data_IF_209195127125
#
_entry.id   IF_209195127125
#
_cell.length_a   1.000
_cell.length_b   1.000
_cell.length_c   1.000
_cell.angle_alpha   90.00
_cell.angle_beta   90.00
_cell.angle_gamma   90.00
#
_symmetry.space_group_name_H-M   'P 1'
#
loop_
_entity.id
_entity.type
_entity.pdbx_description
1 polymer ?
#
# COMPACT_ATOMS: atom_id res chain seq x y z
N UNK A 1 -32.33 13.45 17.88
CA UNK A 1 -31.36 12.48 18.60
C UNK A 1 -31.59 11.25 18.51
N UNK A 2 -33.01 10.32 18.50
CA UNK A 2 -33.23 8.97 17.99
C UNK A 2 -32.98 8.50 16.40
N UNK A 3 -33.87 9.73 15.57
CA UNK A 3 -33.57 9.47 14.30
C UNK A 3 -32.08 9.98 13.62
N UNK A 4 -31.47 10.63 14.11
CA UNK A 4 -29.82 10.72 13.62
C UNK A 4 -28.93 9.37 13.98
N UNK A 5 -29.56 8.74 14.86
CA UNK A 5 -28.62 7.87 15.57
C UNK A 5 -29.42 6.89 14.42
N UNK A 6 -30.46 6.24 14.18
CA UNK A 6 -30.76 5.09 13.16
C UNK A 6 -30.36 5.76 11.37
N UNK A 7 -30.20 7.03 11.43
CA UNK A 7 -29.66 7.26 10.15
C UNK A 7 -27.83 7.14 9.95
N UNK A 8 -27.31 7.12 11.03
CA UNK A 8 -26.01 7.26 11.16
C UNK A 8 -25.27 5.32 11.10
N UNK A 9 -26.67 4.52 11.65
CA UNK A 9 -26.49 2.77 11.96
C UNK A 9 -26.56 2.97 10.47
N UNK A 10 -27.41 3.22 9.55
CA UNK A 10 -27.96 2.90 7.89
C UNK A 10 -26.31 2.62 7.11
N UNK A 11 -25.93 4.43 7.44
CA UNK A 11 -24.85 4.48 6.54
C UNK A 11 -23.29 3.74 7.08
N UNK A 12 -23.04 3.10 8.38
CA UNK A 12 -22.78 2.43 8.36
C UNK A 12 -22.70 0.65 8.07
N UNK A 13 -23.80 0.43 8.06
CA UNK A 13 -24.04 -1.27 7.06
C UNK A 13 -24.21 -1.27 5.48
N UNK A 14 -23.89 0.12 4.99
CA UNK A 14 -24.13 0.00 3.38
C UNK A 14 -22.74 0.31 2.95
N UNK A 15 -21.73 0.61 4.15
CA UNK A 15 -20.44 0.40 3.57
C UNK A 15 -19.95 -0.65 3.10
N UNK A 16 -20.30 -2.11 3.84
CA UNK A 16 -20.15 -3.41 3.30
C UNK A 16 -19.57 -4.05 1.99
N UNK A 17 -19.67 -3.12 1.00
CA UNK A 17 -19.84 -3.80 -0.82
C UNK A 17 -18.56 -2.92 -1.05
N UNK A 18 -17.55 -2.76 -0.63
CA UNK A 18 -16.54 -2.12 -1.52
C UNK A 18 -14.76 -2.76 -1.11
N UNK A 19 -14.82 -3.72 -0.67
CA UNK A 19 -13.22 -4.12 -0.42
C UNK A 19 -13.68 -5.85 -0.33
N UNK A 20 -13.28 -6.45 -1.35
CA UNK A 20 -13.15 -8.24 -0.78
C UNK A 20 -12.18 -8.36 0.22
N UNK A 21 -12.77 -9.27 1.29
CA UNK A 21 -11.74 -9.11 2.32
C UNK A 21 -10.66 -10.34 1.61
N UNK A 22 -10.66 -11.00 1.04
CA UNK A 22 -9.76 -12.00 0.45
C UNK A 22 -8.71 -11.46 -0.24
N UNK A 23 -8.59 -10.30 -0.54
CA UNK A 23 -7.50 -9.41 -0.94
C UNK A 23 -6.55 -8.24 -0.23
N UNK A 24 -8.04 -8.34 1.03
CA UNK A 24 -7.16 -6.93 1.81
C UNK A 24 -6.01 -8.50 2.67
N UNK A 25 -6.89 -9.53 2.77
CA UNK A 25 -5.67 -11.06 3.36
C UNK A 25 -4.67 -10.68 2.72
N UNK A 26 -4.41 -11.28 1.52
CA UNK A 26 -3.54 -11.50 0.34
C UNK A 26 -2.78 -10.01 0.40
N UNK A 27 -3.32 -8.78 0.45
CA UNK A 27 -2.49 -7.55 0.63
C UNK A 27 -1.32 -7.35 1.41
N UNK A 28 -1.93 -8.00 2.79
CA UNK A 28 -1.07 -7.61 4.10
C UNK A 28 -0.09 -8.87 4.44
N UNK A 29 -0.66 -10.14 3.67
CA UNK A 29 -0.13 -11.37 3.43
C UNK A 29 1.33 -11.15 2.93
N UNK A 30 0.89 -10.78 1.53
CA UNK A 30 2.27 -10.43 0.65
C UNK A 30 3.05 -8.68 0.68
N UNK A 31 2.32 -8.14 1.72
CA UNK A 31 3.26 -6.80 2.22
C UNK A 31 4.12 -7.38 3.56
N UNK A 32 3.59 -8.27 4.36
CA UNK A 32 4.83 -8.96 4.64
C UNK A 32 5.74 -9.55 4.26
N UNK A 33 5.90 -10.20 3.56
CA UNK A 33 6.41 -11.52 2.59
C UNK A 33 7.42 -10.48 1.98
N UNK A 34 7.35 -9.46 1.06
CA UNK A 34 7.90 -8.86 0.49
C UNK A 34 8.66 -7.65 0.87
N UNK A 35 8.28 -7.69 2.41
CA UNK A 35 9.33 -6.83 3.28
C UNK A 35 10.52 -7.53 3.89
N UNK A 36 10.37 -8.35 3.80
CA UNK A 36 11.58 -9.67 4.38
C UNK A 36 12.52 -9.62 3.09
N UNK A 37 11.60 -9.74 2.07
CA UNK A 37 12.87 -9.71 0.66
C UNK A 37 13.67 -8.72 0.34
N UNK A 38 12.63 -7.21 0.37
CA UNK A 38 13.44 -6.00 -0.11
C UNK A 38 14.13 -5.34 0.90
N UNK A 39 15.16 -5.82 1.28
CA UNK A 39 16.02 -5.22 2.62
C UNK A 39 16.85 -4.22 2.24
N UNK A 40 16.20 -2.57 2.77
CA UNK A 40 17.41 -1.47 2.61
C UNK A 40 17.60 -0.52 3.95
N UNK A 41 18.15 0.03 3.93
CA UNK A 41 18.38 0.94 5.15
C UNK A 41 18.96 2.68 4.81
N UNK A 42 17.92 3.27 4.79
CA UNK A 42 17.95 5.00 5.06
C UNK A 42 16.73 5.72 3.62
N UNK A 43 16.44 7.09 3.95
CA UNK A 43 15.51 7.26 3.44
C UNK A 43 14.82 7.21 2.02
N UNK A 44 15.95 7.63 1.15
CA UNK A 44 15.78 7.51 -0.07
C UNK A 44 15.64 5.89 -0.52
N UNK A 45 16.43 5.30 -0.31
CA UNK A 45 16.16 3.54 -0.41
C UNK A 45 14.84 3.11 0.97
N UNK A 46 14.06 3.85 1.50
CA UNK A 46 12.74 3.58 2.04
C UNK A 46 12.27 3.47 1.36
N UNK A 47 11.85 4.51 1.01
CA UNK A 47 10.78 5.40 -0.10
C UNK A 47 10.83 4.48 -1.49
N UNK A 48 12.06 4.09 -1.80
CA UNK A 48 12.16 2.80 -2.91
C UNK A 48 11.10 1.41 -2.70
N UNK A 49 11.89 0.90 -1.39
CA UNK A 49 11.09 0.03 -0.47
C UNK A 49 9.29 0.31 -0.66
N UNK A 50 8.85 1.37 -0.19
CA UNK A 50 7.75 1.41 0.07
C UNK A 50 7.30 1.21 -1.48
N UNK A 51 7.79 1.75 -2.49
CA UNK A 51 7.31 2.12 -4.34
C UNK A 51 6.94 0.51 -4.76
N UNK A 52 8.80 -0.43 -4.17
CA UNK A 52 8.13 -1.60 -4.69
C UNK A 52 7.76 -2.65 -4.10
N UNK A 53 7.15 -2.53 -2.94
CA UNK A 53 6.98 -3.57 -2.20
C UNK A 53 5.28 -3.30 -2.87
N UNK A 54 4.72 -1.59 -2.75
CA UNK A 54 3.19 -1.94 -3.27
C UNK A 54 3.04 -1.82 -4.46
N UNK A 55 4.15 -2.41 -5.42
CA UNK A 55 4.04 -2.15 -6.53
C UNK A 55 3.58 -3.95 -7.08
N UNK A 56 4.63 -4.84 -6.32
CA UNK A 56 4.17 -6.06 -6.47
C UNK A 56 2.84 -6.33 -5.84
N UNK A 57 2.64 -5.92 -4.71
CA UNK A 57 1.38 -6.07 -3.75
C UNK A 57 0.00 -5.91 -5.03
N UNK A 58 0.26 -4.42 -5.44
CA UNK A 58 -0.62 -4.18 -6.38
C UNK A 58 -0.86 -5.22 -7.69
N UNK A 59 -0.25 -5.68 -8.17
CA UNK A 59 -0.25 -6.61 -9.35
C UNK A 59 -0.85 -7.88 -8.78
N UNK A 60 -0.40 -8.56 -7.59
CA UNK A 60 -0.88 -10.02 -6.59
C UNK A 60 -2.13 -9.95 -6.22
N UNK A 61 -2.71 -8.82 -5.31
CA UNK A 61 -3.74 -8.30 -5.13
C UNK A 61 -4.87 -7.84 -5.58
N UNK A 62 -4.40 -6.81 -6.31
CA UNK A 62 -5.06 -5.71 -6.90
C UNK A 62 -4.17 -4.41 -6.19
N UNK A 63 -5.00 -2.88 -6.87
CA UNK A 63 -4.80 -2.02 -6.23
C UNK A 63 -5.97 -1.53 -5.42
N UNK A 64 -6.62 -1.81 -5.19
CA UNK A 64 -7.87 -1.12 -3.89
C UNK A 64 -7.51 -1.59 -3.02
N UNK A 65 -7.00 -3.05 -2.36
CA UNK A 65 -6.81 -3.58 -1.62
C UNK A 65 -5.28 -2.98 -0.74
N UNK A 66 -4.09 -3.24 -2.02
CA UNK A 66 -3.19 -2.48 -1.34
C UNK A 66 -2.86 -0.81 -1.17
N UNK A 67 -3.93 -0.40 -1.79
CA UNK A 67 -4.07 1.34 -1.25
C UNK A 67 -4.91 1.21 0.00
N UNK A 68 -5.89 0.52 0.45
CA UNK A 68 -6.34 0.41 1.45
C UNK A 68 -5.48 0.06 2.80
N UNK A 69 -4.42 -1.11 2.54
CA UNK A 69 -3.14 -1.38 3.41
C UNK A 69 -2.14 -0.55 3.54
N UNK A 70 -1.45 0.35 2.81
CA UNK A 70 -1.01 1.28 2.98
C UNK A 70 -1.24 2.40 3.14
N UNK A 71 -2.55 2.84 2.97
CA UNK A 71 -3.19 4.25 3.78
C UNK A 71 -3.26 3.80 5.30
N UNK A 72 -3.80 2.26 5.39
CA UNK A 72 -3.70 2.15 6.99
C UNK A 72 -2.75 2.27 8.06
N UNK A 73 -1.11 1.46 7.54
CA UNK A 73 -0.44 1.62 7.98
C UNK A 73 0.13 2.91 8.24
N UNK A 74 -0.30 3.71 7.40
CA UNK A 74 0.33 5.12 7.30
C UNK A 74 -0.87 6.01 8.63
N UNK A 75 -1.74 5.53 8.50
CA UNK A 75 -2.62 5.78 9.92
C UNK A 75 -2.42 5.39 11.08
N UNK A 76 -2.14 4.10 11.21
CA UNK A 76 -1.59 3.07 12.41
C UNK A 76 -0.27 3.65 12.91
N UNK A 77 0.47 4.35 11.84
CA UNK A 77 1.77 4.93 12.10
C UNK A 77 1.50 6.58 12.57
N UNK A 78 0.49 7.33 12.43
CA UNK A 78 0.03 8.75 13.30
C UNK A 78 -0.55 8.40 14.66
N UNK A 79 -1.34 6.82 14.85
CA UNK A 79 -1.95 6.76 16.12
C UNK A 79 -1.26 5.72 17.24
N UNK A 80 -0.03 5.27 16.34
CA UNK A 80 1.12 4.41 16.98
C UNK A 80 2.34 4.73 17.60
N UNK A 81 3.53 3.91 17.69
CA UNK A 81 4.97 4.52 17.49
C UNK A 81 5.62 4.82 16.67
N UNK A 82 5.07 5.21 15.24
CA UNK A 82 5.50 5.39 14.07
C UNK A 82 6.04 6.60 13.84
N UNK A 83 6.21 7.35 12.86
CA UNK A 83 6.09 8.86 12.35
C UNK A 83 5.23 8.66 11.09
N UNK A 84 4.44 8.93 10.91
CA UNK A 84 3.65 8.92 9.41
C UNK A 84 4.37 9.81 8.33
N UNK A 85 4.54 9.33 7.53
CA UNK A 85 5.42 10.07 6.50
C UNK A 85 4.78 10.51 5.35
N UNK A 86 4.66 11.33 4.69
CA UNK A 86 3.68 11.53 3.24
C UNK A 86 4.84 11.17 2.25
N UNK A 87 5.76 10.80 2.48
CA UNK A 87 6.68 10.91 1.33
C UNK A 87 6.42 8.88 1.00
N UNK A 88 6.48 7.96 2.18
CA UNK A 88 6.24 7.22 1.89
C UNK A 88 4.75 6.33 1.65
N UNK A 89 3.71 7.23 2.03
CA UNK A 89 2.49 7.21 1.18
C UNK A 89 2.12 7.71 -0.41
N UNK A 90 3.21 8.59 -0.77
CA UNK A 90 3.11 9.13 -1.93
C UNK A 90 3.86 8.10 -2.85
N UNK A 91 5.83 7.35 -2.24
CA UNK A 91 6.51 6.46 -2.61
C UNK A 91 4.94 4.72 -2.98
N UNK A 92 4.48 4.91 -1.71
CA UNK A 92 3.23 3.72 -1.67
C UNK A 92 2.52 3.83 -3.13
N UNK A 93 1.71 5.20 -3.37
CA UNK A 93 0.71 5.31 -4.49
C UNK A 93 1.87 5.47 -5.79
N UNK A 94 3.18 5.75 -5.72
CA UNK A 94 3.75 5.70 -7.23
C UNK A 94 3.69 4.32 -7.39
N UNK A 95 4.01 3.06 -6.70
CA UNK A 95 3.92 2.26 -6.78
C UNK A 95 2.80 1.40 -7.18
N UNK A 96 1.71 1.27 -6.74
CA UNK A 96 0.56 0.96 -7.24
C UNK A 96 0.01 1.68 -8.91
N UNK A 97 0.40 2.95 -9.10
CA UNK A 97 0.43 3.57 -10.07
C UNK A 97 1.45 2.32 -11.74
N UNK A 98 2.47 2.39 -10.88
CA UNK A 98 3.55 1.48 -11.81
C UNK A 98 3.20 -0.20 -11.92
N UNK A 99 2.43 -0.61 -10.98
CA UNK A 99 1.67 -2.09 -10.63
C UNK A 99 0.67 -2.16 -12.34
N UNK A 100 -0.32 -1.04 -12.19
CA UNK A 100 -1.20 -0.86 -13.23
C UNK A 100 -0.36 -0.99 -15.29
N UNK A 101 0.91 -0.77 -15.01
CA UNK A 101 1.66 -0.84 -16.20
C UNK A 101 1.61 -2.56 -17.39
N UNK A 102 1.38 -2.33 -18.35
CA UNK A 102 0.90 -3.96 -19.14
C UNK A 102 2.71 -4.18 -19.18
N UNK A 103 3.64 -3.25 -19.04
CA UNK A 103 5.05 -3.78 -19.14
C UNK A 103 5.71 -4.31 -17.51
N UNK A 104 4.97 -4.05 -16.42
CA UNK A 104 5.32 -4.76 -15.14
C UNK A 104 4.72 -5.54 -14.79
N UNK A 105 5.23 -6.75 -14.52
CA UNK A 105 4.42 -8.31 -13.86
C UNK A 105 5.08 -8.64 -13.18
N UNK A 106 6.03 -8.33 -12.28
CA UNK A 106 7.01 -8.85 -10.97
C UNK A 106 7.67 -7.65 -10.04
N UNK A 107 8.68 -8.71 -9.76
CA UNK A 107 9.45 -7.91 -8.70
C UNK A 107 10.16 -7.45 -9.32
N UNK A 108 10.92 -7.80 -9.95
CA UNK A 108 11.89 -7.29 -10.73
C UNK A 108 11.84 -6.14 -12.04
N UNK A 109 10.76 -6.26 -12.55
CA UNK A 109 9.89 -5.30 -13.00
C UNK A 109 9.55 -4.41 -12.25
N UNK A 110 8.95 -3.94 -11.18
CA UNK A 110 8.57 -3.52 -10.22
C UNK A 110 9.81 -2.48 -9.21
N UNK A 111 11.03 -3.30 -9.16
CA UNK A 111 12.01 -2.82 -8.43
C UNK A 111 12.66 -1.82 -9.50
N UNK A 112 12.82 -2.56 -10.60
CA UNK A 112 13.58 -1.81 -11.94
C UNK A 112 12.58 -0.06 -12.27
N UNK A 113 11.66 -0.15 -12.11
CA UNK A 113 10.51 1.01 -12.64
C UNK A 113 10.88 1.74 -11.33
N UNK A 114 10.70 1.62 -9.70
CA UNK A 114 11.10 2.30 -8.76
C UNK A 114 12.68 2.80 -8.98
N UNK A 115 13.50 2.40 -8.92
CA UNK A 115 15.05 2.38 -9.10
C UNK A 115 14.99 4.01 -9.93
N UNK A 116 14.23 4.05 -10.61
CA UNK A 116 14.18 5.31 -11.60
C UNK A 116 13.71 6.53 -11.03
N UNK A 117 12.80 6.41 -9.67
CA UNK A 117 12.42 7.26 -9.32
C UNK A 117 13.02 7.76 -7.81
N UNK A 118 13.80 6.40 -7.03
CA UNK A 118 14.33 6.49 -5.77
C UNK A 118 15.24 5.95 -6.56
N UNK A 119 16.69 6.36 -6.32
CA UNK A 119 17.80 5.58 -7.14
C UNK A 119 18.76 4.96 -6.08
N UNK A 120 19.05 3.75 -5.75
CA UNK A 120 19.65 3.61 -5.08
C UNK A 120 21.52 3.54 -5.15
N UNK A 121 22.17 3.78 -4.66
CA UNK A 121 23.63 3.70 -4.87
C UNK A 121 23.81 2.76 -4.67
N UNK A 122 24.66 2.01 -5.86
CA UNK A 122 25.81 1.28 -6.15
C UNK A 122 26.61 1.08 -5.21
#
# INVERSE_FOLDING_TARGET
MKKLITTMLFLLVSLSSFANTEDIFCAVEAAHHYKKIVVVKNFAKDKYKHCTISCIVGIECGVASSALIGVAKEIYDVFGPGNAELEDLLANVLGLRISRRASVTDLSSCSQACQHFYPIPH
#
